data_IF_604356646933
#
_entry.id   IF_604356646933
#
_cell.length_a   1.000
_cell.length_b   1.000
_cell.length_c   1.000
_cell.angle_alpha   90.00
_cell.angle_beta   90.00
_cell.angle_gamma   90.00
#
_symmetry.space_group_name_H-M   'P 1'
#
loop_
_entity.id
_entity.type
_entity.pdbx_description
1 polymer ?
#
# COMPACT_ATOMS: atom_id res chain seq x y z
N UNK A 1 19.96 -10.82 8.05
CA UNK A 1 18.45 -11.61 7.45
C UNK A 1 17.48 -11.92 8.57
N UNK A 2 18.09 -11.98 9.90
CA UNK A 2 17.03 -12.22 11.15
C UNK A 2 15.29 -11.27 11.11
N UNK A 3 16.64 -9.71 11.27
CA UNK A 3 15.79 -8.80 11.27
C UNK A 3 14.29 -8.61 10.69
N UNK A 4 14.65 -8.65 9.10
CA UNK A 4 13.53 -8.21 7.92
C UNK A 4 12.57 -9.98 8.20
N UNK A 5 13.27 -10.41 8.57
CA UNK A 5 12.14 -11.99 8.34
C UNK A 5 11.45 -11.97 9.35
N UNK A 6 12.05 -11.52 10.77
CA UNK A 6 11.07 -11.24 11.90
C UNK A 6 9.97 -9.91 11.46
N UNK A 7 10.22 -9.13 11.12
CA UNK A 7 9.25 -8.08 10.59
C UNK A 7 8.41 -8.46 9.18
N UNK A 8 8.48 -9.29 8.76
CA UNK A 8 7.72 -9.48 7.84
C UNK A 8 6.19 -10.41 8.42
N UNK A 9 6.56 -11.18 9.45
CA UNK A 9 5.04 -11.46 10.45
C UNK A 9 3.91 -10.25 10.67
N UNK A 10 4.82 -9.26 11.56
CA UNK A 10 3.96 -8.30 11.76
C UNK A 10 3.66 -7.54 10.38
N UNK A 11 4.05 -6.92 9.40
CA UNK A 11 4.01 -6.31 7.99
C UNK A 11 2.89 -6.92 7.37
N UNK A 12 2.44 -8.22 7.26
CA UNK A 12 1.61 -9.27 6.83
C UNK A 12 0.64 -9.11 7.11
N UNK A 13 0.34 -9.38 8.53
CA UNK A 13 -0.89 -8.95 9.72
C UNK A 13 -1.12 -7.63 9.51
N UNK A 14 -0.58 -6.59 9.60
CA UNK A 14 -0.99 -5.23 9.57
C UNK A 14 -1.28 -5.00 8.06
N UNK A 15 -0.83 -5.52 6.87
CA UNK A 15 -1.76 -5.23 5.40
C UNK A 15 -2.67 -6.03 5.69
N UNK A 16 -3.65 -7.15 5.88
CA UNK A 16 -4.38 -7.92 5.93
C UNK A 16 -5.75 -7.17 7.28
N UNK A 17 -5.04 -6.32 8.05
CA UNK A 17 -5.98 -5.99 8.94
C UNK A 17 -6.53 -4.60 7.90
N UNK A 18 -5.62 -3.94 7.58
CA UNK A 18 -6.00 -2.78 6.92
C UNK A 18 -6.62 -2.99 5.31
N UNK A 19 -6.70 -3.89 4.51
CA UNK A 19 -7.20 -4.47 3.24
C UNK A 19 -8.63 -4.80 3.96
N UNK A 20 -8.61 -5.69 5.39
CA UNK A 20 -9.93 -5.92 5.51
C UNK A 20 -10.94 -5.01 5.72
N UNK A 21 -10.34 -3.54 6.65
CA UNK A 21 -11.14 -2.52 7.15
C UNK A 21 -11.76 -1.74 5.85
N UNK A 22 -10.37 -1.57 4.50
CA UNK A 22 -10.50 -0.48 3.78
C UNK A 22 -11.14 -1.33 2.48
N UNK A 23 -11.10 -2.38 2.24
CA UNK A 23 -11.58 -3.37 0.79
C UNK A 23 -13.45 -3.24 0.99
N UNK A 24 -13.79 -2.66 0.25
CA UNK A 24 -15.36 -3.39 0.00
C UNK A 24 -16.06 -4.88 -0.14
N UNK A 25 -17.03 -5.00 0.78
CA UNK A 25 -16.71 -6.65 0.36
C UNK A 25 -17.49 -7.31 -0.90
N UNK A 26 -17.88 -6.58 -1.87
CA UNK A 26 -18.08 -7.06 -3.17
C UNK A 26 -16.89 -6.84 -3.97
N UNK A 27 -15.96 -6.90 -3.32
CA UNK A 27 -14.19 -6.11 -4.27
C UNK A 27 -13.22 -6.69 -3.46
N UNK A 28 -13.10 -7.58 -1.78
CA UNK A 28 -12.58 -7.87 -1.08
C UNK A 28 -11.57 -8.86 -1.79
N UNK A 29 -12.33 -10.00 -2.52
CA UNK A 29 -10.64 -10.51 -3.38
C UNK A 29 -10.07 -10.35 -4.27
N UNK A 30 -10.68 -9.65 -5.07
CA UNK A 30 -10.07 -8.93 -6.47
C UNK A 30 -8.89 -8.25 -5.32
N UNK A 31 -9.15 -7.10 -4.26
CA UNK A 31 -8.32 -6.29 -4.07
C UNK A 31 -6.75 -7.19 -3.34
N UNK A 32 -7.51 -7.92 -2.95
CA UNK A 32 -6.51 -8.97 -2.38
C UNK A 32 -5.33 -9.62 -3.29
N UNK A 33 -6.40 -9.85 -4.44
CA UNK A 33 -5.45 -10.99 -5.34
C UNK A 33 -4.61 -9.99 -6.13
N UNK A 34 -5.08 -8.81 -6.70
CA UNK A 34 -4.25 -8.05 -7.35
C UNK A 34 -2.79 -7.00 -6.28
N UNK A 35 -3.35 -7.24 -4.99
CA UNK A 35 -2.46 -6.51 -3.83
C UNK A 35 -1.14 -7.86 -3.65
N UNK A 36 -1.71 -8.66 -4.01
CA UNK A 36 -0.80 -10.10 -3.86
C UNK A 36 0.04 -10.09 -4.77
N UNK A 37 -0.53 -10.42 -6.10
CA UNK A 37 -0.01 -10.28 -7.22
C UNK A 37 1.71 -9.41 -7.54
N UNK A 38 0.60 -7.82 -6.95
CA UNK A 38 1.56 -6.60 -7.07
C UNK A 38 3.18 -7.29 -6.21
N UNK A 39 2.77 -7.39 -4.92
CA UNK A 39 3.61 -7.84 -3.73
C UNK A 39 5.29 -9.24 -4.71
N UNK A 40 4.38 -9.88 -5.38
CA UNK A 40 5.12 -10.73 -5.52
C UNK A 40 6.18 -10.26 -7.24
N UNK A 41 5.40 -9.82 -8.15
CA UNK A 41 6.00 -9.05 -8.73
C UNK A 41 7.26 -7.91 -8.67
N UNK A 42 7.18 -7.48 -7.45
CA UNK A 42 7.96 -6.60 -7.17
C UNK A 42 8.79 -7.53 -6.31
N UNK A 43 8.80 -8.34 -5.62
CA UNK A 43 9.95 -9.70 -5.23
C UNK A 43 10.82 -10.05 -6.40
N UNK A 44 10.01 -10.46 -7.39
CA UNK A 44 10.19 -10.90 -8.51
C UNK A 44 11.41 -10.34 -8.98
N UNK A 45 11.10 -8.78 -9.58
CA UNK A 45 12.16 -7.41 -9.33
C UNK A 45 12.96 -6.99 -8.83
N UNK A 46 13.11 -7.35 -7.92
CA UNK A 46 14.54 -7.30 -6.82
C UNK A 46 14.75 -8.92 -6.90
N UNK A 47 14.46 -9.84 -6.99
CA UNK A 47 15.57 -10.49 -6.79
C UNK A 47 16.25 -10.70 -8.10
N UNK A 48 15.54 -10.31 -9.39
CA UNK A 48 16.33 -10.38 -10.72
C UNK A 48 17.34 -9.62 -10.68
N UNK A 49 17.39 -8.13 -10.29
CA UNK A 49 18.29 -6.98 -10.45
C UNK A 49 19.04 -6.99 -8.73
N UNK A 50 18.86 -7.63 -8.00
CA UNK A 50 19.45 -8.09 -6.68
C UNK A 50 21.15 -8.66 -7.18
N UNK A 51 21.19 -9.19 -7.75
CA UNK A 51 22.25 -10.10 -8.16
C UNK A 51 23.19 -9.04 -8.70
N UNK A 52 23.12 -8.44 -9.99
CA UNK A 52 23.66 -7.92 -10.64
C UNK A 52 24.10 -6.46 -10.40
N UNK A 53 22.91 -6.19 -9.46
CA UNK A 53 23.44 -5.12 -8.46
C UNK A 53 24.44 -4.88 -7.54
N UNK A 54 24.60 -6.28 -6.75
CA UNK A 54 25.10 -6.80 -5.48
C UNK A 54 26.78 -6.40 -5.82
N UNK A 55 26.84 -7.10 -7.42
CA UNK A 55 28.55 -7.44 -8.08
C UNK A 55 28.83 -6.03 -8.27
N UNK A 56 28.30 -4.74 -8.53
CA UNK A 56 28.46 -3.70 -8.30
C UNK A 56 29.02 -3.08 -7.52
N UNK A 57 28.09 -2.88 -6.77
CA UNK A 57 27.85 -2.30 -4.97
C UNK A 57 27.57 -2.59 -4.47
N UNK A 58 27.83 -3.19 -3.35
CA UNK A 58 27.01 -3.98 -2.25
C UNK A 58 26.10 -3.05 -1.15
N UNK A 59 27.34 -1.93 -1.27
CA UNK A 59 26.86 -0.67 -0.56
C UNK A 59 25.73 -0.04 -1.43
N UNK A 60 25.80 0.20 -1.92
CA UNK A 60 24.80 0.83 -3.32
C UNK A 60 23.51 0.44 -3.65
N UNK A 61 23.93 -0.99 -3.42
CA UNK A 61 22.29 -2.45 -3.56
C UNK A 61 21.72 -1.95 -2.03
N UNK A 62 22.32 -2.20 -0.92
CA UNK A 62 21.88 -1.77 0.68
C UNK A 62 21.14 -0.52 0.46
N UNK A 63 21.31 0.80 -0.34
CA UNK A 63 21.40 2.07 -0.13
C UNK A 63 20.04 2.24 -0.64
N UNK A 64 19.89 1.58 -2.17
CA UNK A 64 18.53 1.07 -3.28
C UNK A 64 17.08 0.69 -1.98
N UNK A 65 17.73 -0.61 -1.57
CA UNK A 65 16.91 -1.09 -0.52
C UNK A 65 16.48 -0.86 0.36
N UNK A 66 17.27 0.44 0.82
CA UNK A 66 16.62 1.06 2.02
C UNK A 66 15.80 2.53 1.35
N UNK A 67 16.19 2.71 0.39
CA UNK A 67 15.29 4.05 -0.56
C UNK A 67 14.38 3.89 -0.51
N UNK A 68 14.03 2.28 -1.32
CA UNK A 68 12.73 1.85 -1.63
C UNK A 68 11.95 1.21 -0.42
N UNK A 69 12.14 1.28 0.84
CA UNK A 69 11.23 0.90 2.00
C UNK A 69 11.09 2.06 2.50
N UNK A 70 11.89 3.11 2.79
CA UNK A 70 11.73 4.68 2.96
C UNK A 70 10.70 5.24 2.03
N UNK A 71 10.99 5.10 0.62
CA UNK A 71 9.89 5.33 -0.21
C UNK A 71 8.47 4.80 0.34
N UNK A 72 8.40 3.82 0.44
CA UNK A 72 6.65 3.29 0.73
C UNK A 72 6.51 3.39 1.46
N UNK A 73 6.97 3.87 2.92
CA UNK A 73 6.62 4.49 3.86
C UNK A 73 5.88 5.65 4.32
N UNK A 74 7.12 6.77 3.74
CA UNK A 74 6.64 7.88 3.36
C UNK A 74 5.19 7.85 2.29
N UNK A 75 4.92 6.99 1.53
CA UNK A 75 3.56 6.68 0.58
C UNK A 75 2.73 6.41 1.69
N UNK A 76 2.91 5.45 2.03
CA UNK A 76 2.12 5.62 3.11
C UNK A 76 1.53 6.34 4.03
N UNK A 77 2.20 6.83 4.96
CA UNK A 77 1.95 8.30 5.44
C UNK A 77 1.37 9.41 4.47
N UNK A 78 1.95 9.54 3.61
CA UNK A 78 1.28 10.60 3.00
C UNK A 78 -0.52 9.94 2.42
N UNK A 79 -0.62 9.24 1.65
CA UNK A 79 -1.95 8.93 1.37
C UNK A 79 -2.47 8.33 2.34
N UNK A 80 -2.66 7.48 3.30
CA UNK A 80 -2.93 7.09 4.58
C UNK A 80 -3.25 7.84 5.61
N UNK A 81 -2.11 8.88 6.07
CA UNK A 81 -2.34 9.57 7.40
C UNK A 81 -2.63 10.48 7.21
N UNK A 82 -2.29 11.58 6.30
CA UNK A 82 -2.46 12.74 5.96
C UNK A 82 -3.93 12.90 5.51
N UNK A 83 -4.58 13.79 6.14
CA UNK A 83 -6.37 13.67 5.99
C UNK A 83 -6.71 14.56 4.74
N UNK A 84 -7.37 14.06 3.83
CA UNK A 84 -7.50 14.65 2.71
C UNK A 84 -8.76 15.43 2.93
N UNK A 85 -8.75 16.99 3.00
CA UNK A 85 -9.80 17.72 3.46
C UNK A 85 -11.09 17.15 2.10
N UNK A 86 -11.68 16.62 3.04
CA UNK A 86 -13.39 16.70 2.31
C UNK A 86 -13.61 17.93 1.84
N UNK A 87 -13.92 18.43 1.21
CA UNK A 87 -14.19 19.40 1.07
C UNK A 87 -15.74 19.47 1.21
N UNK A 88 -16.89 19.88 2.26
CA UNK A 88 -17.74 19.93 3.21
C UNK A 88 -18.70 20.62 2.09
N UNK A 89 -19.49 19.95 1.00
CA UNK A 89 -20.43 20.05 0.23
C UNK A 89 -21.93 20.24 0.99
N UNK A 90 -22.59 21.33 0.87
CA UNK A 90 -23.92 21.96 1.46
C UNK A 90 -24.46 20.76 0.90
N UNK A 91 -25.16 19.56 1.72
CA UNK A 91 -25.79 18.72 1.46
C UNK A 91 -27.37 19.33 1.44
N UNK A 92 -27.73 19.10 -0.42
CA UNK A 92 -28.48 19.49 -1.18
C UNK A 92 -29.99 18.38 -0.72
N UNK A 93 -30.56 19.03 0.50
CA UNK A 93 -31.49 18.10 1.57
C UNK A 93 -33.05 18.89 1.03
N UNK A 94 -32.58 19.99 -0.03
CA UNK A 94 -33.98 20.51 -0.38
C UNK A 94 -34.94 20.91 -1.19
N UNK A 95 -34.43 19.58 -2.11
CA UNK A 95 -34.67 19.60 -3.62
C UNK A 95 -35.73 18.44 -3.73
N UNK A 96 -36.61 17.06 -2.68
CA UNK A 96 -37.00 16.37 -2.67
C UNK A 96 -38.80 16.32 -2.08
N UNK A 97 -38.69 17.47 -1.21
CA UNK A 97 -40.23 18.20 -0.99
C UNK A 97 -40.96 19.03 -2.21
N UNK A 98 -40.43 19.00 -3.15
CA UNK A 98 -41.53 19.57 -4.49
C UNK A 98 -41.89 18.78 -6.08
N UNK A 99 -42.04 17.61 -5.56
CA UNK A 99 -42.36 16.69 -6.04
C UNK A 99 -43.09 15.49 -5.57
N UNK A 100 -44.05 15.85 -4.99
CA UNK A 100 -45.85 14.85 -4.98
C UNK A 100 -46.36 14.96 -6.50
N UNK A 101 -47.10 14.47 -6.56
CA UNK A 101 -48.55 14.44 -6.13
C UNK A 101 -48.52 13.31 -5.14
#
# INVERSE_FOLDING_TARGET
MAVAGAAEGPQLTALFAVRHREAPDRLRGQIFTTGASLKITGFAIGAGLGGPVATWSLSGSLLVAAGCEVLAALSFVLLTVLPVRHSDAPSSHASRARVQP
#
